data_IF_915140485465
#
_entry.id   IF_915140485465
#
_cell.length_a   1.000
_cell.length_b   1.000
_cell.length_c   1.000
_cell.angle_alpha   90.00
_cell.angle_beta   90.00
_cell.angle_gamma   90.00
#
_symmetry.space_group_name_H-M   'P 1'
#
loop_
_entity.id
_entity.type
_entity.pdbx_description
1 polymer ?
#
# COMPACT_ATOMS: atom_id res chain seq x y z
N UNK A 1 14.51 13.59 7.67
CA UNK A 1 13.72 14.72 6.72
C UNK A 1 14.99 14.04 5.43
N UNK A 2 15.72 14.09 5.82
CA UNK A 2 16.82 13.17 4.56
C UNK A 2 16.11 12.15 3.45
N UNK A 3 15.59 10.85 4.56
CA UNK A 3 14.75 9.58 4.25
C UNK A 3 13.63 10.01 3.59
N UNK A 4 12.80 11.16 3.73
CA UNK A 4 12.12 11.82 2.81
C UNK A 4 11.87 12.90 1.60
N UNK A 5 13.13 13.24 1.69
CA UNK A 5 13.79 13.58 0.29
C UNK A 5 13.99 12.49 -0.52
N UNK A 6 14.93 11.95 -0.10
CA UNK A 6 15.64 10.89 -0.99
C UNK A 6 13.94 9.66 -1.68
N UNK A 7 12.94 9.34 -0.67
CA UNK A 7 11.87 8.67 -1.18
C UNK A 7 11.51 9.49 -2.09
N UNK A 8 10.79 10.66 -1.94
CA UNK A 8 10.06 11.56 -3.07
C UNK A 8 11.00 11.67 -4.28
N UNK A 9 12.42 11.93 -3.95
CA UNK A 9 13.34 12.11 -5.07
C UNK A 9 12.89 10.60 -6.10
N UNK A 10 12.98 9.25 -5.51
CA UNK A 10 13.05 8.11 -6.15
C UNK A 10 11.67 7.72 -6.79
N UNK A 11 10.95 8.09 -6.11
CA UNK A 11 9.43 8.51 -6.74
C UNK A 11 9.07 8.90 -7.65
N UNK A 12 10.04 10.70 -8.19
CA UNK A 12 9.40 11.49 -8.88
C UNK A 12 10.41 10.75 -9.84
N UNK A 13 11.82 10.11 -9.35
CA UNK A 13 12.48 9.58 -10.59
C UNK A 13 11.66 8.84 -11.60
N UNK A 14 11.11 7.78 -10.66
CA UNK A 14 10.22 6.04 -11.04
C UNK A 14 9.55 6.40 -11.88
N UNK A 15 8.47 7.60 -11.56
CA UNK A 15 7.47 8.08 -12.22
C UNK A 15 7.85 8.78 -13.58
N UNK A 16 9.45 9.49 -13.41
CA UNK A 16 9.44 10.10 -14.97
C UNK A 16 9.84 9.18 -16.00
N UNK A 17 10.94 8.56 -15.18
CA UNK A 17 11.02 7.07 -15.85
C UNK A 17 9.90 5.90 -16.89
N UNK A 18 8.55 5.61 -15.98
CA UNK A 18 8.10 4.92 -16.43
C UNK A 18 6.87 5.96 -17.16
N UNK A 19 6.81 7.23 -17.15
CA UNK A 19 5.81 7.85 -17.44
C UNK A 19 5.13 7.68 -19.10
N UNK A 20 6.08 7.00 -19.22
CA UNK A 20 5.18 6.42 -20.87
C UNK A 20 4.56 5.43 -21.24
N UNK A 21 4.47 4.50 -20.33
CA UNK A 21 3.56 3.04 -20.32
C UNK A 21 2.74 3.95 -19.21
N UNK A 22 2.87 4.70 -18.07
CA UNK A 22 1.73 5.34 -17.85
C UNK A 22 0.93 5.96 -17.71
N UNK A 23 1.04 6.84 -19.06
CA UNK A 23 -0.35 7.31 -19.62
C UNK A 23 -0.61 6.18 -20.83
N UNK A 24 0.02 5.40 -21.18
CA UNK A 24 -0.46 4.64 -22.13
C UNK A 24 -1.82 3.54 -21.56
N UNK A 25 -1.24 3.32 -19.88
CA UNK A 25 -1.91 2.94 -18.90
C UNK A 25 -3.12 3.13 -18.82
N UNK A 26 -3.08 4.41 -18.07
CA UNK A 26 -3.95 5.11 -17.70
C UNK A 26 -5.13 6.26 -19.05
N UNK A 27 -4.55 5.89 -20.25
CA UNK A 27 -5.40 6.41 -21.37
C UNK A 27 -6.30 5.35 -21.88
N UNK A 28 -5.89 3.81 -21.09
CA UNK A 28 -7.06 2.97 -21.60
C UNK A 28 -8.68 2.72 -20.65
N UNK A 29 -8.27 3.51 -19.55
CA UNK A 29 -9.07 3.72 -18.28
C UNK A 29 -10.15 5.05 -18.48
N UNK A 30 -11.06 4.39 -18.06
CA UNK A 30 -11.98 5.47 -17.77
C UNK A 30 -11.67 6.53 -16.65
N UNK A 31 -12.45 8.04 -16.59
CA UNK A 31 -12.08 8.23 -15.87
C UNK A 31 -12.63 8.32 -14.36
N UNK A 32 -13.78 7.24 -14.22
CA UNK A 32 -14.19 6.74 -12.71
C UNK A 32 -13.47 5.53 -12.73
N UNK A 33 -12.95 5.08 -13.32
CA UNK A 33 -12.24 3.55 -12.99
C UNK A 33 -10.83 4.38 -12.30
N UNK A 34 -10.52 5.67 -12.89
CA UNK A 34 -9.03 5.71 -12.42
C UNK A 34 -9.12 6.34 -10.93
N UNK A 35 -10.58 7.30 -10.57
CA UNK A 35 -11.07 7.44 -9.70
C UNK A 35 -11.22 6.64 -8.37
N UNK A 36 -12.23 5.34 -8.86
CA UNK A 36 -12.50 3.92 -8.34
C UNK A 36 -10.70 3.54 -7.86
N UNK A 37 -9.76 3.48 -9.08
CA UNK A 37 -8.42 3.03 -8.56
C UNK A 37 -7.90 4.32 -7.01
N UNK A 38 -7.53 5.43 -7.28
CA UNK A 38 -7.54 6.11 -6.15
C UNK A 38 -7.99 5.85 -4.91
N UNK A 39 -9.85 5.94 -4.74
CA UNK A 39 -10.29 5.23 -3.66
C UNK A 39 -9.82 4.05 -3.16
N UNK A 40 -9.86 3.49 -3.71
CA UNK A 40 -9.04 2.14 -3.32
C UNK A 40 -7.88 1.99 -2.83
N UNK A 41 -6.92 2.67 -3.31
CA UNK A 41 -5.71 2.93 -2.69
C UNK A 41 -5.71 3.86 -1.40
N UNK A 42 -6.51 4.90 -1.23
CA UNK A 42 -6.59 5.26 -0.27
C UNK A 42 -7.36 4.79 1.18
N UNK A 43 -8.32 4.09 0.62
CA UNK A 43 -9.33 2.68 1.95
C UNK A 43 -8.21 1.99 1.99
N UNK A 44 -7.45 1.10 1.08
CA UNK A 44 -6.47 0.83 1.63
C UNK A 44 -5.62 0.50 2.81
N UNK A 45 -4.96 1.77 1.98
CA UNK A 45 -3.88 2.62 3.18
C UNK A 45 -4.38 2.68 4.17
N UNK A 46 -6.00 3.70 4.97
CA UNK A 46 -6.56 3.74 5.92
C UNK A 46 -7.03 2.05 6.85
N UNK A 47 -6.87 0.94 5.75
CA UNK A 47 -7.29 -0.37 6.32
C UNK A 47 -5.96 -0.59 7.52
N UNK A 48 -5.05 -0.56 6.69
CA UNK A 48 -3.76 -0.97 6.94
C UNK A 48 -2.99 -0.28 8.24
N UNK A 49 -3.30 1.06 7.92
CA UNK A 49 -2.73 1.97 9.29
C UNK A 49 -3.63 1.60 10.55
N UNK A 50 -5.13 1.03 10.37
CA UNK A 50 -5.98 0.22 11.46
C UNK A 50 -5.54 -0.31 12.20
N UNK A 51 -5.52 -1.64 10.91
CA UNK A 51 -4.75 -2.78 11.36
C UNK A 51 -3.48 -2.95 12.38
N UNK A 52 -2.31 -2.04 11.81
CA UNK A 52 -0.90 -1.71 12.15
C UNK A 52 -1.16 -1.15 13.66
N UNK A 53 -1.79 -0.05 13.39
CA UNK A 53 -1.92 0.45 14.60
C UNK A 53 -2.61 0.07 15.89
N UNK A 54 -4.11 -0.70 15.42
CA UNK A 54 -4.94 -1.26 17.07
C UNK A 54 -4.55 -2.41 17.03
N UNK A 55 -4.51 -3.39 15.98
CA UNK A 55 -4.19 -4.93 15.97
C UNK A 55 -2.57 -5.00 16.40
N UNK A 56 -1.96 -4.52 15.45
CA UNK A 56 -0.51 -4.25 15.89
C UNK A 56 -0.15 -4.08 17.56
N UNK A 57 -0.51 -3.04 17.70
CA UNK A 57 0.33 -2.18 18.94
C UNK A 57 -0.85 -3.80 20.12
N UNK A 58 -2.02 -4.03 20.28
CA UNK A 58 -2.74 -4.99 21.23
C UNK A 58 -2.10 -6.40 20.94
N UNK A 59 -1.39 -6.43 19.95
CA UNK A 59 -0.84 -8.33 19.76
C UNK A 59 0.48 -8.17 20.30
N UNK A 60 1.50 -7.37 20.43
CA UNK A 60 2.75 -6.75 20.98
C UNK A 60 2.33 -6.55 22.26
N UNK A 61 1.08 -6.42 22.88
CA UNK A 61 1.44 -5.94 24.53
C UNK A 61 1.35 -7.30 25.20
N UNK A 62 0.91 -8.60 24.78
CA UNK A 62 1.09 -9.37 25.47
C UNK A 62 2.65 -9.95 25.54
N UNK A 63 3.32 -9.59 24.99
CA UNK A 63 5.10 -10.29 24.74
C UNK A 63 5.78 -9.36 26.08
N UNK A 64 5.87 -9.58 26.78
CA UNK A 64 7.17 -8.69 28.08
C UNK A 64 8.59 -8.70 27.38
N UNK A 65 9.37 -9.75 26.48
CA UNK A 65 10.73 -9.56 25.90
C UNK A 65 11.04 -8.42 24.57
N UNK A 66 11.32 -7.43 24.46
CA UNK A 66 11.59 -6.02 24.19
C UNK A 66 11.51 -6.66 22.43
N UNK A 67 12.56 -7.68 22.23
CA UNK A 67 13.28 -8.06 21.31
C UNK A 67 12.28 -8.93 20.21
N UNK A 68 11.44 -9.97 21.02
CA UNK A 68 10.23 -10.55 20.64
C UNK A 68 9.06 -10.09 19.92
N UNK A 69 9.23 -8.70 20.90
CA UNK A 69 8.05 -7.91 20.60
C UNK A 69 8.21 -7.19 19.71
N UNK A 70 9.74 -6.44 19.00
CA UNK A 70 9.63 -5.86 17.73
C UNK A 70 9.99 -7.03 17.07
N UNK A 71 10.08 -8.47 17.06
CA UNK A 71 10.22 -9.05 16.18
C UNK A 71 8.95 -9.64 15.28
N UNK A 72 8.03 -9.41 16.28
CA UNK A 72 6.26 -10.01 16.22
C UNK A 72 5.81 -8.73 15.50
N UNK A 73 5.97 -7.53 15.97
CA UNK A 73 5.34 -6.49 15.14
C UNK A 73 6.34 -5.99 13.35
N UNK A 74 7.09 -6.98 13.26
CA UNK A 74 7.81 -6.38 11.67
C UNK A 74 6.99 -7.64 11.40
N UNK A 75 6.87 -8.83 11.46
CA UNK A 75 5.95 -9.92 10.51
C UNK A 75 4.47 -9.76 10.63
N UNK A 76 3.88 -8.71 11.50
CA UNK A 76 2.70 -8.44 11.69
C UNK A 76 2.16 -7.31 10.56
N UNK A 77 3.03 -6.37 10.49
CA UNK A 77 3.61 -5.59 9.44
C UNK A 77 2.93 -5.89 8.15
N UNK A 78 4.59 -6.82 7.84
CA UNK A 78 4.37 -7.92 6.35
C UNK A 78 2.91 -8.47 6.67
N UNK A 79 2.82 -9.37 7.44
CA UNK A 79 1.30 -10.34 7.08
C UNK A 79 -0.15 -9.20 7.04
N UNK A 80 0.00 -7.85 7.45
CA UNK A 80 -0.97 -6.90 7.10
C UNK A 80 -0.71 -6.43 5.64
N UNK A 81 0.40 -6.22 5.42
CA UNK A 81 1.01 -5.20 3.75
C UNK A 81 0.39 -6.37 2.57
N UNK A 82 0.97 -7.91 3.18
CA UNK A 82 0.76 -9.10 2.16
C UNK A 82 -1.11 -8.89 1.82
N UNK A 83 -1.90 -8.53 2.93
CA UNK A 83 -3.53 -8.99 2.98
C UNK A 83 -3.80 -7.97 2.56
N UNK A 84 -3.49 -6.48 2.62
CA UNK A 84 -3.84 -5.41 1.87
C UNK A 84 -3.40 -5.37 0.42
N UNK A 85 -2.10 -5.73 0.00
CA UNK A 85 -1.66 -5.99 -1.26
C UNK A 85 -2.56 -6.79 -1.88
N UNK A 86 -3.14 -8.11 -1.69
CA UNK A 86 -3.89 -9.25 -2.02
C UNK A 86 -5.29 -8.70 -2.79
N UNK A 87 -6.06 -8.09 -1.24
CA UNK A 87 -7.12 -7.51 -1.56
C UNK A 87 -6.80 -6.78 -2.50
N UNK A 88 -6.23 -5.49 -2.63
CA UNK A 88 -6.14 -3.95 -3.74
C UNK A 88 -5.82 -4.91 -4.81
N UNK A 89 -4.96 -5.62 -5.02
CA UNK A 89 -5.00 -6.51 -6.03
C UNK A 89 -6.48 -6.76 -6.73
N UNK A 90 -7.19 -7.92 -5.87
CA UNK A 90 -8.67 -7.75 -6.29
C UNK A 90 -9.65 -7.23 -6.85
N UNK A 91 -9.97 -6.30 -5.92
CA UNK A 91 -10.32 -4.62 -6.31
C UNK A 91 -9.81 -4.41 -7.63
N UNK A 92 -8.68 -4.20 -7.55
CA UNK A 92 -8.01 -3.51 -9.03
C UNK A 92 -8.49 -3.75 -10.03
N UNK A 93 -8.65 -5.20 -10.36
CA UNK A 93 -8.67 -6.34 -11.21
C UNK A 93 -10.18 -6.07 -11.36
N UNK A 94 -11.01 -5.88 -10.76
CA UNK A 94 -12.26 -5.77 -10.78
C UNK A 94 -12.84 -4.73 -11.40
N UNK A 95 -12.50 -3.65 -10.75
CA UNK A 95 -12.12 -1.97 -10.89
C UNK A 95 -11.90 -2.19 -12.44
N UNK A 96 -10.93 -2.23 -13.01
CA UNK A 96 -10.04 -1.79 -14.14
C UNK A 96 -10.32 -2.63 -15.38
N UNK A 97 -11.32 -3.93 -14.95
CA UNK A 97 -11.42 -5.34 -15.96
C UNK A 97 -10.37 -6.00 -16.32
N UNK A 98 -8.96 -5.85 -15.16
CA UNK A 98 -8.13 -6.86 -15.74
C UNK A 98 -6.66 -6.01 -16.86
N UNK A 99 -7.18 -4.68 -16.56
CA UNK A 99 -6.10 -3.59 -17.26
C UNK A 99 -5.19 -3.35 -15.95
N UNK A 100 -5.03 -3.05 -15.27
CA UNK A 100 -4.28 -3.24 -13.68
C UNK A 100 -4.48 -4.55 -12.99
#
# INVERSE_FOLDING_TARGET
>A
MYFLFLSIVLFAFNFWKNRKELKATYSKLHSVQIIGVIISYLVTIAIAFVLIYYAGNWLVSFIPFVFLRSAAFFVMIAAVLFFCLDLLHKVLTRITKGIL
#
